data_IF_271788019462
#
_entry.id   IF_271788019462
#
_cell.length_a   1.000
_cell.length_b   1.000
_cell.length_c   1.000
_cell.angle_alpha   90.00
_cell.angle_beta   90.00
_cell.angle_gamma   90.00
#
_symmetry.space_group_name_H-M   'P 1'
#
loop_
_entity.id
_entity.type
_entity.pdbx_description
1 polymer ?
#
# COMPACT_ATOMS: atom_id res chain seq x y z
N UNK A 1 -48.93 -9.16 -46.14
CA UNK A 1 -47.40 -8.72 -45.53
C UNK A 1 -48.07 -8.15 -44.32
N UNK A 2 -47.62 -9.48 -43.75
CA UNK A 2 -47.58 -9.37 -41.61
C UNK A 2 -46.73 -8.53 -41.58
N UNK A 3 -47.05 -7.75 -40.73
CA UNK A 3 -46.46 -6.49 -39.99
C UNK A 3 -46.05 -6.93 -38.65
N UNK A 4 -45.05 -7.42 -38.25
CA UNK A 4 -44.20 -8.09 -37.07
C UNK A 4 -44.44 -6.51 -36.09
N UNK A 5 -45.25 -5.89 -35.35
CA UNK A 5 -45.11 -5.11 -34.12
C UNK A 5 -44.59 -5.84 -33.37
N UNK A 6 -43.05 -4.98 -32.96
CA UNK A 6 -42.34 -5.08 -32.47
C UNK A 6 -42.90 -4.51 -30.81
N UNK A 7 -43.61 -5.58 -30.04
CA UNK A 7 -44.06 -4.80 -28.65
C UNK A 7 -42.60 -4.59 -27.92
N UNK A 8 -42.65 -3.22 -27.64
CA UNK A 8 -41.35 -2.55 -26.91
C UNK A 8 -41.65 -2.93 -25.11
N UNK A 9 -40.90 -4.26 -25.05
CA UNK A 9 -40.67 -4.59 -23.48
C UNK A 9 -40.48 -3.20 -22.77
N UNK A 10 -41.31 -2.76 -21.86
CA UNK A 10 -41.31 -1.49 -20.95
C UNK A 10 -40.82 -2.52 -19.73
N UNK A 11 -39.97 -2.21 -18.88
CA UNK A 11 -39.23 -2.56 -17.63
C UNK A 11 -40.69 -1.96 -16.58
N UNK A 12 -40.78 -3.44 -15.96
CA UNK A 12 -42.12 -2.74 -14.89
C UNK A 12 -41.21 -2.42 -13.22
N UNK A 13 -42.59 -1.53 -12.77
CA UNK A 13 -41.63 -0.77 -11.30
C UNK A 13 -41.21 -1.66 -10.65
N UNK A 14 -41.94 -3.07 -10.78
CA UNK A 14 -41.06 -4.16 -9.33
C UNK A 14 -40.37 -4.84 -10.42
N UNK A 15 -39.93 -4.75 -11.28
CA UNK A 15 -38.97 -5.67 -12.08
C UNK A 15 -37.99 -4.68 -11.72
N UNK A 16 -37.80 -3.63 -11.61
CA UNK A 16 -36.62 -2.29 -11.13
C UNK A 16 -36.61 -2.73 -9.49
N UNK A 17 -37.59 -2.80 -9.00
CA UNK A 17 -37.32 -2.45 -7.61
C UNK A 17 -36.58 -4.37 -7.07
N UNK A 18 -37.01 -5.39 -7.56
CA UNK A 18 -36.38 -6.91 -7.61
C UNK A 18 -34.74 -6.75 -8.31
N UNK A 19 -34.66 -6.23 -9.33
CA UNK A 19 -33.30 -5.67 -10.10
C UNK A 19 -32.27 -4.71 -8.97
N UNK A 20 -32.51 -4.00 -8.46
CA UNK A 20 -32.29 -3.44 -7.44
C UNK A 20 -31.65 -4.07 -5.98
N UNK A 21 -32.86 -4.43 -5.47
CA UNK A 21 -32.73 -5.37 -4.49
C UNK A 21 -31.51 -6.41 -4.64
N UNK A 22 -31.17 -6.93 -6.00
CA UNK A 22 -30.55 -7.91 -6.41
C UNK A 22 -28.66 -7.58 -5.96
N UNK A 23 -29.42 -6.42 -6.98
CA UNK A 23 -27.97 -5.67 -7.38
C UNK A 23 -27.37 -5.25 -5.97
N UNK A 24 -28.05 -4.36 -4.86
CA UNK A 24 -27.72 -4.11 -4.04
C UNK A 24 -26.99 -5.21 -3.09
N UNK A 25 -27.71 -6.32 -2.93
CA UNK A 25 -27.08 -7.89 -2.71
C UNK A 25 -26.09 -8.41 -2.81
N UNK A 26 -25.84 -8.20 -4.04
CA UNK A 26 -24.35 -8.46 -4.76
C UNK A 26 -23.38 -7.30 -4.28
N UNK A 27 -23.74 -6.08 -4.27
CA UNK A 27 -22.44 -4.95 -4.50
C UNK A 27 -22.10 -4.86 -2.88
N UNK A 28 -22.53 -5.14 -2.06
CA UNK A 28 -22.81 -5.25 0.20
C UNK A 28 -21.49 -6.19 -0.10
N UNK A 29 -21.35 -7.42 -1.01
CA UNK A 29 -20.44 -8.49 -0.86
C UNK A 29 -19.29 -7.68 -1.84
N UNK A 30 -19.40 -7.59 -3.24
CA UNK A 30 -18.51 -7.55 -4.20
C UNK A 30 -17.54 -6.23 -4.01
N UNK A 31 -17.74 -5.60 -3.11
CA UNK A 31 -17.20 -4.02 -2.90
C UNK A 31 -16.23 -4.39 -1.69
N UNK A 32 -16.13 -4.08 -0.56
CA UNK A 32 -15.21 -4.73 0.33
C UNK A 32 -14.12 -5.83 -0.44
N UNK A 33 -14.37 -6.83 -0.84
CA UNK A 33 -13.59 -7.81 -1.53
C UNK A 33 -12.62 -7.30 -1.99
N UNK A 34 -13.20 -6.34 -3.42
CA UNK A 34 -12.32 -5.63 -4.44
C UNK A 34 -11.41 -4.64 -3.60
N UNK A 35 -12.01 -3.86 -2.71
CA UNK A 35 -10.83 -2.92 -1.62
C UNK A 35 -10.02 -3.68 -1.31
N UNK A 36 -10.03 -4.74 -0.98
CA UNK A 36 -9.32 -5.43 -0.15
C UNK A 36 -8.17 -5.68 -1.06
N UNK A 37 -8.60 -6.44 -1.83
CA UNK A 37 -7.62 -6.42 -3.18
C UNK A 37 -6.80 -5.53 -3.43
N UNK A 38 -6.77 -4.53 -3.99
CA UNK A 38 -6.59 -3.38 -4.17
C UNK A 38 -5.81 -2.77 -3.42
N UNK A 39 -6.09 -2.30 -1.95
CA UNK A 39 -5.12 -2.24 -1.18
C UNK A 39 -4.07 -2.78 -1.16
N UNK A 40 -3.93 -4.64 -1.29
CA UNK A 40 -3.05 -5.79 -1.18
C UNK A 40 -2.17 -4.85 -2.09
N UNK A 41 -2.25 -5.03 -3.74
CA UNK A 41 -1.88 -4.78 -4.53
C UNK A 41 -1.31 -3.52 -4.78
N UNK A 42 -1.79 -2.53 -3.93
CA UNK A 42 -0.93 -1.24 -3.52
C UNK A 42 0.59 -1.51 -2.54
N UNK A 43 -0.13 -2.67 -1.70
CA UNK A 43 1.09 -2.60 -0.92
C UNK A 43 2.88 -2.65 -1.49
N UNK A 44 2.65 -3.44 -3.02
CA UNK A 44 3.85 -3.35 -3.06
C UNK A 44 4.57 -2.10 -3.58
N UNK A 45 4.12 -1.15 -4.06
CA UNK A 45 4.51 0.28 -3.35
C UNK A 45 5.23 0.59 -2.41
N UNK A 46 5.07 0.41 -1.51
CA UNK A 46 5.68 0.07 -0.55
C UNK A 46 6.83 -0.84 -0.37
N UNK A 47 6.69 -1.66 -0.73
CA UNK A 47 8.04 -2.64 -0.41
C UNK A 47 9.31 -2.22 -1.61
N UNK A 48 8.67 -1.93 -3.05
CA UNK A 48 9.56 -1.00 -3.64
C UNK A 48 10.08 -0.28 -2.93
N UNK A 49 9.50 0.92 -2.62
CA UNK A 49 10.30 1.86 -2.03
C UNK A 49 11.46 1.36 -0.97
N UNK A 50 10.60 0.08 0.20
CA UNK A 50 11.68 0.03 0.98
C UNK A 50 12.70 -0.39 0.42
N UNK A 51 12.98 -1.12 -0.36
CA UNK A 51 13.79 -2.05 -1.34
C UNK A 51 15.01 -1.06 -1.92
N UNK A 52 14.23 0.17 -2.45
CA UNK A 52 15.09 1.43 -3.02
C UNK A 52 15.79 2.03 -1.61
N UNK A 53 15.30 1.88 -0.76
CA UNK A 53 16.00 2.62 0.33
C UNK A 53 16.90 1.91 1.24
N UNK A 54 16.62 0.55 1.25
CA UNK A 54 17.74 -0.35 1.48
C UNK A 54 19.18 -1.10 0.77
N UNK A 55 18.95 -0.39 -0.69
CA UNK A 55 19.76 -0.48 -1.39
C UNK A 55 20.79 0.68 -1.35
N UNK A 56 19.86 1.45 -1.46
CA UNK A 56 20.17 3.32 -1.40
C UNK A 56 21.34 3.07 0.35
N UNK A 57 21.01 2.81 1.33
CA UNK A 57 21.36 2.67 2.53
C UNK A 57 22.73 2.18 2.86
N UNK A 58 23.19 0.82 1.83
CA UNK A 58 24.12 -0.27 1.67
C UNK A 58 24.95 0.99 0.93
N UNK A 59 24.84 1.15 -0.33
CA UNK A 59 25.25 2.36 -1.24
C UNK A 59 26.26 3.18 -0.48
N UNK A 60 25.59 4.01 0.61
CA UNK A 60 26.19 5.69 1.38
C UNK A 60 26.80 4.71 2.53
N UNK A 61 26.32 3.79 3.34
CA UNK A 61 27.38 2.71 4.04
C UNK A 61 28.61 2.44 3.43
N UNK A 62 29.26 1.75 2.19
CA UNK A 62 29.92 1.66 1.49
C UNK A 62 30.95 2.90 1.20
N UNK A 63 30.24 3.98 1.19
CA UNK A 63 31.34 4.90 0.80
C UNK A 63 31.83 5.71 2.25
N UNK A 64 30.73 6.04 3.20
CA UNK A 64 30.99 6.76 4.26
C UNK A 64 31.16 5.91 5.58
N UNK A 65 30.66 4.71 5.67
CA UNK A 65 30.98 3.96 6.93
C UNK A 65 29.67 4.08 8.19
N UNK A 66 28.83 4.75 7.44
CA UNK A 66 27.48 4.77 8.14
C UNK A 66 26.58 4.96 7.27
N UNK A 67 25.20 4.62 8.06
CA UNK A 67 24.09 4.29 7.19
C UNK A 67 23.83 6.24 7.02
N UNK A 68 22.93 6.21 6.44
CA UNK A 68 22.09 7.29 6.36
C UNK A 68 20.95 7.80 7.29
N UNK A 69 20.87 8.71 8.04
CA UNK A 69 19.88 9.89 9.25
C UNK A 69 18.71 10.26 8.67
N UNK A 70 19.07 11.14 7.57
CA UNK A 70 18.53 11.74 6.68
C UNK A 70 18.04 11.28 5.25
N UNK A 71 16.79 11.57 4.83
CA UNK A 71 16.44 10.66 3.40
C UNK A 71 17.16 11.52 2.58
N UNK A 72 17.31 13.15 2.61
CA UNK A 72 18.49 13.95 1.64
C UNK A 72 19.83 13.35 1.36
N UNK A 73 20.14 12.76 2.10
CA UNK A 73 21.44 12.11 1.71
C UNK A 73 21.55 10.36 0.82
N UNK A 74 20.32 10.19 0.77
CA UNK A 74 19.84 9.14 0.07
C UNK A 74 19.05 9.11 -1.36
N UNK A 75 19.17 11.09 -1.56
CA UNK A 75 18.86 11.55 -2.63
C UNK A 75 19.68 10.81 -4.13
N UNK A 76 21.14 11.32 -4.31
CA UNK A 76 22.03 10.69 -4.94
C UNK A 76 22.19 9.37 -5.32
N UNK A 77 21.63 8.44 -4.63
CA UNK A 77 21.44 7.02 -4.89
C UNK A 77 20.03 6.64 -5.80
N UNK A 78 19.41 7.95 -6.19
CA UNK A 78 17.78 7.89 -6.66
C UNK A 78 16.59 7.81 -5.68
N UNK A 79 16.63 7.95 -4.40
CA UNK A 79 15.83 7.80 -3.12
C UNK A 79 15.10 9.06 -3.57
N UNK A 80 13.53 8.87 -3.38
CA UNK A 80 12.10 10.07 -3.05
C UNK A 80 11.94 9.42 -1.77
N UNK A 81 11.60 10.53 -1.01
CA UNK A 81 10.54 9.96 0.25
C UNK A 81 9.25 9.61 -0.47
N UNK A 82 8.82 9.55 -1.21
CA UNK A 82 7.34 9.34 -1.51
C UNK A 82 7.55 8.00 -2.55
N UNK A 83 6.95 6.71 -2.59
CA UNK A 83 6.76 5.90 -3.24
C UNK A 83 6.39 6.38 -4.51
N UNK A 84 6.99 5.28 -5.68
CA UNK A 84 7.04 5.37 -7.34
C UNK A 84 5.44 5.75 -7.57
N UNK A 85 4.10 5.35 -7.16
CA UNK A 85 3.01 5.39 -7.46
C UNK A 85 2.01 6.20 -6.53
N UNK A 86 2.71 6.89 -5.96
CA UNK A 86 2.51 8.21 -4.65
C UNK A 86 1.28 7.45 -3.70
N UNK A 87 1.42 6.40 -3.45
CA UNK A 87 0.76 5.96 -2.50
C UNK A 87 1.46 5.49 -0.85
N UNK A 88 2.92 5.85 -0.79
CA UNK A 88 3.45 6.00 0.80
C UNK A 88 4.44 6.78 0.15
N UNK A 89 4.81 7.46 2.03
CA UNK A 89 5.75 8.13 2.22
C UNK A 89 6.55 7.54 3.43
N UNK A 90 7.88 7.36 2.91
CA UNK A 90 9.01 7.08 3.79
C UNK A 90 9.90 8.40 4.47
N UNK A 91 9.76 7.94 6.11
CA UNK A 91 10.88 8.57 6.72
C UNK A 91 11.80 8.16 7.81
N UNK A 92 12.98 7.91 7.73
CA UNK A 92 14.32 8.10 8.57
C UNK A 92 13.80 8.37 9.70
N UNK A 93 13.99 7.45 10.71
CA UNK A 93 13.92 7.78 12.15
C UNK A 93 14.86 8.21 12.93
N UNK A 94 16.51 7.24 12.64
CA UNK A 94 17.90 7.11 13.03
C UNK A 94 18.54 6.47 12.13
N UNK A 95 19.88 6.68 11.82
CA UNK A 95 21.36 6.10 10.96
C UNK A 95 22.31 6.43 11.51
N UNK A 96 23.20 5.43 11.53
CA UNK A 96 25.06 5.26 12.20
C UNK A 96 25.89 4.06 11.59
N UNK A 97 26.54 4.59 12.50
CA UNK A 97 27.49 3.33 12.08
C UNK A 97 27.02 1.80 11.81
N UNK A 98 26.28 1.66 13.39
CA UNK A 98 25.74 0.17 13.19
C UNK A 98 24.53 -0.06 12.60
N UNK A 99 23.24 1.13 12.50
CA UNK A 99 22.17 0.84 11.56
C UNK A 99 21.43 1.61 11.42
N UNK A 100 20.04 1.53 11.07
CA UNK A 100 19.10 2.60 10.43
C UNK A 100 17.95 2.17 11.12
N UNK A 101 16.81 3.26 11.64
CA UNK A 101 15.73 2.99 11.56
C UNK A 101 14.72 3.58 10.96
N UNK A 102 13.77 2.80 9.70
CA UNK A 102 12.95 4.01 8.93
C UNK A 102 11.94 3.25 9.09
N UNK A 103 10.48 4.14 8.85
CA UNK A 103 8.91 3.73 9.11
C UNK A 103 8.48 4.27 7.53
N UNK A 104 7.67 3.59 7.00
CA UNK A 104 7.02 4.02 5.46
C UNK A 104 5.03 3.93 5.93
N UNK A 105 4.60 5.48 5.41
CA UNK A 105 2.72 5.54 5.64
C UNK A 105 2.18 5.57 4.89
N UNK A 106 0.89 5.52 4.40
CA UNK A 106 0.42 5.20 3.59
C UNK A 106 0.10 6.96 3.57
N UNK A 107 -0.06 7.95 2.64
CA UNK A 107 -0.27 8.83 2.22
C UNK A 107 -1.56 9.35 2.46
N UNK A 108 -2.35 10.37 3.44
CA UNK A 108 -3.46 10.83 3.94
C UNK A 108 -4.10 10.75 2.40
N UNK A 109 -3.68 11.44 1.26
CA UNK A 109 -4.20 11.34 0.29
C UNK A 109 -4.28 10.34 -1.23
N UNK A 110 -3.81 9.30 -0.65
CA UNK A 110 -3.92 8.01 -1.47
C UNK A 110 -5.09 7.34 -0.24
N UNK A 111 -5.74 6.84 -1.24
CA UNK A 111 -6.79 5.17 -1.17
C UNK A 111 -6.36 4.44 0.08
N UNK A 112 -4.77 4.31 -0.42
CA UNK A 112 -4.33 3.30 0.82
C UNK A 112 -4.50 3.96 2.68
N UNK A 113 -4.72 4.95 2.44
CA UNK A 113 -5.06 5.49 4.06
C UNK A 113 -6.48 4.92 5.10
N UNK A 114 -6.58 3.78 3.94
CA UNK A 114 -7.86 3.03 4.64
C UNK A 114 -7.47 1.70 4.74
N UNK A 115 -6.29 1.27 4.27
CA UNK A 115 -5.75 0.03 4.43
C UNK A 115 -5.26 0.13 6.64
N UNK A 116 -6.08 -0.39 6.89
CA UNK A 116 -5.74 -0.46 8.77
C UNK A 116 -5.23 -1.64 8.93
N UNK A 117 -5.38 -2.69 8.08
CA UNK A 117 -4.76 -3.76 8.48
C UNK A 117 -2.95 -3.53 8.48
N UNK A 118 -2.48 -3.19 7.70
CA UNK A 118 -1.25 -2.58 7.39
C UNK A 118 -1.16 -1.21 6.96
N UNK A 119 -1.28 -0.45 7.77
CA UNK A 119 -1.03 1.07 8.23
C UNK A 119 0.60 1.62 8.29
N UNK A 120 1.49 0.84 8.70
CA UNK A 120 2.56 1.28 8.22
C UNK A 120 3.60 0.38 8.33
N UNK A 121 4.86 0.53 7.89
CA UNK A 121 5.82 -0.46 7.57
C UNK A 121 6.97 0.27 8.17
N UNK A 122 7.55 -0.68 8.62
CA UNK A 122 8.64 -0.53 9.54
C UNK A 122 9.65 -1.04 8.82
N UNK A 123 11.24 -0.64 8.91
CA UNK A 123 12.94 -1.48 8.59
C UNK A 123 13.86 -1.05 9.69
N UNK A 124 14.09 -2.26 10.32
CA UNK A 124 15.07 -1.64 11.48
C UNK A 124 16.24 -2.80 10.73
N UNK A 125 17.85 -1.97 10.30
CA UNK A 125 19.26 -2.94 10.37
C UNK A 125 19.77 -2.49 11.76
N UNK A 126 20.39 -3.54 12.42
CA UNK A 126 20.93 -3.37 13.24
C UNK A 126 22.43 -4.87 12.80
N UNK A 127 23.18 -3.86 12.63
CA UNK A 127 24.73 -4.57 12.76
C UNK A 127 24.97 -5.28 11.24
N UNK A 128 23.86 -5.08 10.51
CA UNK A 128 23.66 -5.43 9.16
C UNK A 128 22.99 -6.71 8.99
N UNK A 129 22.01 -6.96 10.29
CA UNK A 129 20.87 -7.68 10.13
C UNK A 129 19.83 -7.09 9.74
N UNK A 130 19.15 -7.08 9.04
CA UNK A 130 17.90 -6.46 8.29
C UNK A 130 16.58 -7.17 9.16
N UNK A 131 15.69 -6.20 9.62
CA UNK A 131 14.29 -6.80 9.97
C UNK A 131 13.03 -5.68 9.47
N UNK A 132 12.29 -6.70 8.60
CA UNK A 132 10.98 -6.17 8.17
C UNK A 132 9.91 -6.16 9.48
N UNK A 133 9.04 -5.33 9.54
CA UNK A 133 7.64 -5.24 10.36
C UNK A 133 6.68 -4.69 9.50
N UNK A 134 5.23 -4.61 10.44
CA UNK A 134 4.55 -3.45 9.72
C UNK A 134 3.19 -3.70 10.82
N UNK A 135 2.56 -2.60 11.28
CA UNK A 135 1.72 -2.66 12.14
C UNK A 135 0.11 -2.32 11.30
N UNK A 136 -1.12 -2.72 12.36
CA UNK A 136 -2.38 -1.97 12.09
C UNK A 136 -2.54 -0.84 12.40
N UNK A 137 -3.40 -0.29 12.03
CA UNK A 137 -3.72 1.24 12.77
C UNK A 137 -3.97 1.11 14.24
N UNK A 138 -4.46 -0.46 14.68
CA UNK A 138 -4.89 -0.66 16.07
C UNK A 138 -3.74 -0.33 16.60
N UNK A 139 -2.07 -0.97 16.11
CA UNK A 139 -0.96 -0.73 16.54
C UNK A 139 -0.52 -2.43 16.94
N UNK A 140 -1.22 -3.29 16.62
CA UNK A 140 -0.78 -4.79 16.60
C UNK A 140 -0.37 -5.15 15.67
N UNK A 141 0.97 -6.00 15.94
CA UNK A 141 1.64 -6.51 14.63
C UNK A 141 1.07 -6.97 13.65
N UNK A 142 1.38 -6.86 12.34
CA UNK A 142 0.79 -7.45 11.09
C UNK A 142 1.78 -7.72 10.37
N UNK A 143 2.88 -7.40 10.72
CA UNK A 143 4.14 -8.38 9.57
C UNK A 143 3.96 -9.50 8.77
N UNK A 144 3.48 -10.35 9.23
CA UNK A 144 3.36 -11.80 8.33
C UNK A 144 1.89 -11.79 7.43
N UNK A 145 1.27 -10.61 7.51
CA UNK A 145 0.18 -10.41 6.55
C UNK A 145 0.51 -9.57 5.59
N UNK A 146 0.79 -8.32 6.18
CA UNK A 146 1.93 -7.03 5.26
C UNK A 146 2.93 -7.34 4.75
N UNK A 147 3.76 -7.87 4.55
CA UNK A 147 5.00 -8.54 4.51
C UNK A 147 4.88 -9.65 2.92
N UNK A 148 4.91 -9.53 1.88
CA UNK A 148 5.43 -11.33 1.06
C UNK A 148 6.30 -11.87 1.79
N UNK A 149 5.42 -13.22 2.26
CA UNK A 149 6.85 -14.53 2.47
C UNK A 149 7.66 -15.06 1.48
#
# INVERSE_FOLDING_TARGET
MQRRTHKGRGVSLIELTVAMALGSTVAGMALPSWTAAAQKGRRADAHQLAQQIEAAQSAHYLQHRRYADALGLLQPYGVRAVSPRGHYEARLQSGDAQGYRLTIQALSSSPQSHDGTCASFHLVSTRGHLVHGAQAASGFDTQRECWPQ
#
